data_IF_720414582328
#
_entry.id   IF_720414582328
#
_cell.length_a   1.000
_cell.length_b   1.000
_cell.length_c   1.000
_cell.angle_alpha   90.00
_cell.angle_beta   90.00
_cell.angle_gamma   90.00
#
_symmetry.space_group_name_H-M   'P 1'
#
loop_
_entity.id
_entity.type
_entity.pdbx_description
1 polymer ?
#
# COMPACT_ATOMS: atom_id res chain seq x y z
N UNK A 1 16.29 1.61 -14.79
CA UNK A 1 16.39 0.04 -14.18
C UNK A 1 14.68 0.07 -14.30
N UNK A 2 14.17 -0.79 -14.97
CA UNK A 2 12.79 -1.11 -15.14
C UNK A 2 12.27 -2.23 -14.22
N UNK A 3 12.95 -3.11 -13.31
CA UNK A 3 11.92 -4.38 -13.06
C UNK A 3 11.04 -4.26 -12.08
N UNK A 4 10.14 -4.65 -11.92
CA UNK A 4 8.94 -4.76 -11.19
C UNK A 4 9.14 -5.88 -10.01
N UNK A 5 7.74 -6.31 -9.34
CA UNK A 5 8.07 -6.73 -8.11
C UNK A 5 6.84 -8.03 -8.41
N UNK A 6 7.19 -9.11 -7.66
CA UNK A 6 6.41 -10.18 -8.33
C UNK A 6 6.16 -10.85 -6.70
N UNK A 7 5.29 -11.73 -6.32
CA UNK A 7 4.49 -11.96 -5.25
C UNK A 7 5.33 -13.31 -5.28
N UNK A 8 5.49 -13.75 -3.61
CA UNK A 8 6.71 -14.78 -3.32
C UNK A 8 6.05 -16.24 -4.02
N UNK A 9 7.24 -17.33 -4.08
CA UNK A 9 6.45 -18.30 -4.76
C UNK A 9 5.56 -19.53 -3.54
N UNK A 10 5.94 -19.07 -2.29
CA UNK A 10 4.84 -20.09 -1.18
C UNK A 10 3.44 -19.40 -1.54
N UNK A 11 2.90 -18.65 -1.77
CA UNK A 11 1.74 -18.01 -2.19
C UNK A 11 0.97 -19.19 -3.24
N UNK A 12 1.49 -19.62 -3.86
CA UNK A 12 1.11 -20.48 -4.73
C UNK A 12 0.67 -22.02 -3.73
N UNK A 13 0.96 -22.20 -2.58
CA UNK A 13 1.28 -23.57 -1.36
C UNK A 13 -0.17 -23.05 -0.70
N UNK A 14 -0.53 -21.98 -0.91
CA UNK A 14 -2.09 -21.75 -0.23
C UNK A 14 -3.26 -22.13 -0.34
N UNK A 15 -2.69 -22.66 -2.14
CA UNK A 15 -4.48 -23.50 -2.43
C UNK A 15 -5.30 -22.43 -3.31
N UNK A 16 -5.18 -21.58 -3.92
CA UNK A 16 -6.30 -20.66 -4.54
C UNK A 16 -4.60 -20.43 -5.80
N UNK A 17 -5.99 -19.96 -6.59
CA UNK A 17 -5.53 -19.35 -7.76
C UNK A 17 -4.65 -18.31 -8.10
N UNK A 18 -3.58 -18.21 -8.35
CA UNK A 18 -2.81 -17.51 -8.65
C UNK A 18 -2.58 -17.06 -10.37
N UNK A 19 -2.19 -15.73 -10.50
CA UNK A 19 -1.96 -14.79 -11.68
C UNK A 19 -0.59 -14.99 -12.19
N UNK A 20 -0.41 -14.07 -13.14
CA UNK A 20 0.83 -14.33 -14.12
C UNK A 20 2.36 -13.76 -12.95
N UNK A 21 1.96 -13.15 -12.49
CA UNK A 21 2.88 -12.02 -11.15
C UNK A 21 2.70 -12.64 -9.57
N UNK A 22 2.05 -14.01 -9.87
CA UNK A 22 2.12 -14.83 -8.95
C UNK A 22 0.89 -14.50 -7.78
N UNK A 23 0.33 -13.63 -7.79
CA UNK A 23 -0.66 -12.34 -6.89
C UNK A 23 -1.68 -13.69 -6.47
N UNK A 24 -2.39 -14.16 -5.64
CA UNK A 24 -3.50 -14.45 -5.33
C UNK A 24 -4.81 -14.26 -5.20
N UNK A 25 -5.51 -15.00 -6.49
CA UNK A 25 -6.83 -14.23 -6.54
C UNK A 25 -8.05 -14.35 -5.83
N UNK A 26 -8.96 -13.13 -5.16
CA UNK A 26 -9.50 -13.00 -3.70
C UNK A 26 -11.06 -12.25 -4.56
N UNK A 27 -11.80 -12.58 -4.04
CA UNK A 27 -13.15 -12.21 -4.00
C UNK A 27 -13.28 -10.72 -3.75
N UNK A 28 -14.51 -10.06 -4.27
CA UNK A 28 -14.83 -8.87 -3.61
C UNK A 28 -14.89 -8.05 -1.79
N UNK A 29 -14.48 -9.82 -0.97
CA UNK A 29 -14.36 -9.86 0.44
C UNK A 29 -13.26 -9.50 1.00
N UNK A 30 -12.46 -9.62 -0.46
CA UNK A 30 -10.78 -10.35 0.44
C UNK A 30 -10.65 -11.76 0.55
N UNK A 31 -11.83 -12.46 0.66
CA UNK A 31 -11.16 -13.81 0.88
C UNK A 31 -10.54 -14.37 -0.46
N UNK A 32 -9.76 -15.23 0.10
CA UNK A 32 -8.60 -16.23 -1.13
C UNK A 32 -10.31 -16.81 -1.95
N UNK A 33 -10.06 -16.87 -3.15
CA UNK A 33 -11.17 -17.45 -4.13
C UNK A 33 -10.88 -19.18 -3.62
N UNK A 34 -12.53 -19.32 -3.52
CA UNK A 34 -12.73 -20.85 -2.86
C UNK A 34 -12.16 -21.13 -1.52
N UNK A 35 -11.86 -19.90 -0.65
CA UNK A 35 -12.05 -20.32 0.83
C UNK A 35 -12.58 -19.20 1.56
N UNK A 36 -13.21 -19.92 2.95
CA UNK A 36 -14.17 -19.15 3.68
C UNK A 36 -13.27 -18.76 4.89
N UNK A 37 -11.92 -18.76 5.13
CA UNK A 37 -11.29 -18.02 6.34
C UNK A 37 -9.84 -17.42 5.47
N UNK A 38 -8.98 -17.77 4.42
CA UNK A 38 -8.24 -17.55 4.17
C UNK A 38 -8.36 -15.90 3.50
N UNK A 39 -7.87 -14.73 3.77
CA UNK A 39 -7.38 -13.49 3.32
C UNK A 39 -6.41 -13.19 2.59
N UNK A 40 -6.26 -12.21 1.79
CA UNK A 40 -4.89 -11.76 1.24
C UNK A 40 -5.33 -10.16 0.89
N UNK A 41 -3.97 -9.80 0.89
CA UNK A 41 -4.20 -8.21 0.68
C UNK A 41 -2.79 -7.51 0.43
N UNK A 42 -2.82 -6.49 -0.59
CA UNK A 42 -1.22 -5.70 -0.99
C UNK A 42 -1.08 -6.59 -2.24
N UNK A 43 0.38 -6.73 -2.30
CA UNK A 43 1.13 -6.77 -3.60
C UNK A 43 0.93 -8.32 -3.37
N UNK A 44 0.71 -9.19 -2.59
CA UNK A 44 0.27 -10.70 -2.95
C UNK A 44 -0.83 -10.64 -3.33
N UNK A 45 -2.19 -10.09 -3.52
CA UNK A 45 -3.44 -10.24 -3.71
C UNK A 45 -3.70 -9.61 -4.89
N UNK A 46 -4.51 -10.24 -6.24
CA UNK A 46 -5.08 -9.89 -6.88
C UNK A 46 -6.42 -9.57 -7.00
N UNK A 47 -6.89 -8.50 -6.90
CA UNK A 47 -7.84 -7.66 -6.79
C UNK A 47 -8.45 -6.93 -8.05
N UNK A 48 -9.72 -7.46 -8.91
CA UNK A 48 -9.76 -7.12 -9.89
C UNK A 48 -11.39 -6.46 -10.12
N UNK A 49 -11.92 -6.66 -8.43
CA UNK A 49 -13.42 -6.46 -8.78
C UNK A 49 -14.19 -5.18 -9.21
N UNK A 50 -14.82 -4.76 -10.17
CA UNK A 50 -15.06 -3.60 -10.62
C UNK A 50 -14.04 -2.80 -11.54
N UNK A 51 -12.97 -3.05 -11.71
CA UNK A 51 -11.98 -2.35 -12.96
C UNK A 51 -11.12 -3.79 -13.98
N UNK A 52 -10.93 -2.91 -14.80
CA UNK A 52 -10.59 -3.59 -15.75
C UNK A 52 -8.92 -4.63 -15.69
N UNK A 53 -8.32 -4.23 -14.87
CA UNK A 53 -7.43 -4.60 -14.24
C UNK A 53 -6.77 -4.63 -12.04
N UNK A 54 -5.99 -5.53 -12.20
CA UNK A 54 -6.02 -5.39 -10.83
C UNK A 54 -5.79 -3.92 -10.19
N UNK A 55 -5.54 -4.06 -8.73
CA UNK A 55 -5.41 -2.50 -7.98
C UNK A 55 -4.03 -2.16 -8.46
N UNK A 56 -3.21 -1.35 -8.21
CA UNK A 56 -1.90 -0.90 -7.94
C UNK A 56 -1.20 -2.00 -6.38
N UNK A 57 -0.44 -2.04 -6.68
CA UNK A 57 0.69 -2.02 -5.81
C UNK A 57 1.34 -1.23 -4.75
N UNK A 58 0.28 -0.84 -4.32
CA UNK A 58 1.03 0.70 -3.50
C UNK A 58 0.36 0.43 -2.31
N UNK A 59 1.21 1.33 -1.41
CA UNK A 59 0.49 1.03 0.28
C UNK A 59 -0.79 1.47 0.52
N UNK A 60 -1.32 2.62 -0.31
CA UNK A 60 -2.93 2.90 -0.17
C UNK A 60 -4.00 2.07 0.18
N UNK A 61 -3.82 0.86 -1.31
CA UNK A 61 -4.37 -0.15 -1.11
C UNK A 61 -4.13 -0.95 -0.18
N UNK A 62 -2.98 -1.29 0.30
CA UNK A 62 -2.66 -2.35 1.55
C UNK A 62 -3.33 -1.68 2.81
N UNK A 63 -3.28 -0.92 2.88
CA UNK A 63 -3.88 0.07 4.13
C UNK A 63 -5.18 -0.37 3.98
N UNK A 64 -5.85 -0.14 3.09
CA UNK A 64 -7.41 0.48 3.03
C UNK A 64 -8.10 -1.36 3.05
N UNK A 65 -7.69 -2.53 2.06
CA UNK A 65 -7.41 -3.79 2.72
C UNK A 65 -7.78 -4.42 3.22
N UNK A 66 -6.56 -3.89 4.24
CA UNK A 66 -6.24 -4.69 5.64
C UNK A 66 -7.60 -4.19 6.74
N UNK A 67 -7.83 -2.47 6.65
CA UNK A 67 -9.13 -2.08 7.30
C UNK A 67 -10.86 -2.81 6.92
N UNK A 68 -10.70 -3.40 5.65
CA UNK A 68 -11.82 -4.22 5.16
C UNK A 68 -11.61 -5.56 6.19
N UNK A 69 -10.44 -6.19 5.55
CA UNK A 69 -10.60 -7.54 6.81
C UNK A 69 -10.31 -7.55 7.96
N UNK A 70 -10.04 -6.79 8.68
CA UNK A 70 -10.10 -6.31 10.05
C UNK A 70 -11.97 -6.52 9.75
N UNK A 71 -12.42 -5.58 9.41
CA UNK A 71 -13.95 -5.63 9.69
C UNK A 71 -14.53 -6.66 9.37
N UNK A 72 -14.03 -7.27 8.28
CA UNK A 72 -14.66 -9.09 7.50
C UNK A 72 -14.35 -10.24 9.04
N UNK A 73 -12.87 -10.20 9.60
CA UNK A 73 -12.24 -10.93 10.32
C UNK A 73 -13.66 -11.05 11.39
N UNK A 74 -13.73 -9.74 12.24
CA UNK A 74 -15.15 -9.39 13.27
C UNK A 74 -16.05 -9.80 12.92
N UNK A 75 -16.47 -10.13 11.54
CA UNK A 75 -17.82 -10.33 11.77
C UNK A 75 -17.64 -11.78 11.20
N UNK A 76 -16.46 -12.56 10.90
CA UNK A 76 -16.64 -14.08 10.73
C UNK A 76 -16.89 -14.52 12.32
N UNK A 77 -15.89 -13.66 13.47
CA UNK A 77 -15.95 -14.08 14.96
C UNK A 77 -17.29 -14.50 15.04
N UNK A 78 -17.70 -13.19 14.97
CA UNK A 78 -19.35 -12.91 15.36
C UNK A 78 -20.15 -13.75 15.21
N UNK A 79 -19.87 -14.82 14.39
CA UNK A 79 -20.86 -15.73 13.56
C UNK A 79 -21.62 -16.17 12.11
N UNK A 80 -20.65 -14.49 11.28
CA UNK A 80 -21.46 -14.21 10.13
C UNK A 80 -20.73 -15.83 8.75
N UNK A 81 -21.54 -15.81 8.10
CA UNK A 81 -21.01 -16.54 6.71
C UNK A 81 -19.89 -15.55 5.44
N UNK A 82 -19.33 -16.17 5.12
CA UNK A 82 -18.58 -15.63 4.04
C UNK A 82 -19.69 -14.87 2.95
N UNK A 83 -20.57 -15.21 2.62
CA UNK A 83 -21.36 -14.34 1.83
C UNK A 83 -22.18 -13.11 2.52
N UNK A 84 -22.03 -13.10 4.35
CA UNK A 84 -22.63 -11.66 4.30
C UNK A 84 -21.15 -10.42 5.23
N UNK A 85 -20.35 -11.21 4.66
CA UNK A 85 -19.32 -10.01 4.59
C UNK A 85 -19.16 -8.79 3.49
N UNK A 86 -18.58 -7.82 4.34
CA UNK A 86 -18.65 -6.38 3.59
C UNK A 86 -17.82 -6.70 2.12
N UNK A 87 -17.88 -6.16 1.32
CA UNK A 87 -17.51 -5.90 -0.05
C UNK A 87 -15.97 -4.90 0.16
N UNK A 88 -14.82 -5.57 -0.43
CA UNK A 88 -13.83 -4.23 -0.64
C UNK A 88 -13.99 -2.75 -1.36
N UNK A 89 -13.96 -1.28 -1.44
CA UNK A 89 -13.95 -0.61 -2.20
C UNK A 89 -12.72 0.27 -2.54
N UNK A 90 -12.15 0.31 -3.32
CA UNK A 90 -10.75 0.98 -3.19
C UNK A 90 -11.02 2.78 -3.18
N UNK A 91 -10.39 3.77 -2.67
CA UNK A 91 -10.43 4.90 -2.67
C UNK A 91 -9.70 5.23 -3.45
N UNK A 92 -9.29 5.98 -4.46
CA UNK A 92 -7.86 6.32 -4.92
C UNK A 92 -7.46 7.79 -4.08
N UNK A 93 -6.19 7.41 -2.82
CA UNK A 93 -5.70 8.66 -2.98
C UNK A 93 -4.42 9.29 -3.57
N UNK A 94 -4.53 9.23 -4.95
CA UNK A 94 -3.37 9.59 -5.65
C UNK A 94 -2.08 8.88 -5.44
N UNK A 95 -1.59 9.79 -6.38
CA UNK A 95 0.37 9.15 -6.37
C UNK A 95 1.12 10.06 -6.01
N UNK A 96 1.88 10.09 -5.32
CA UNK A 96 3.58 11.14 -5.02
C UNK A 96 4.88 10.34 -5.10
N UNK A 97 5.96 10.78 -6.00
CA UNK A 97 7.26 10.48 -5.87
C UNK A 97 8.02 11.49 -5.40
N UNK A 98 8.97 11.48 -4.55
CA UNK A 98 10.21 12.09 -4.60
C UNK A 98 11.20 11.81 -6.12
N UNK A 99 11.91 12.76 -6.43
CA UNK A 99 12.92 12.73 -7.29
C UNK A 99 14.49 12.98 -6.92
N UNK A 100 14.13 13.78 -5.86
CA UNK A 100 15.37 14.27 -5.06
C UNK A 100 15.40 15.09 -4.45
N UNK A 101 16.33 15.35 -3.75
CA UNK A 101 16.27 16.64 -2.21
C UNK A 101 15.41 17.57 -2.60
N UNK A 102 14.63 17.75 -1.91
CA UNK A 102 13.45 19.30 -2.17
C UNK A 102 12.33 18.74 -3.45
N UNK A 103 12.81 17.80 -4.08
CA UNK A 103 12.00 17.96 -5.42
C UNK A 103 11.29 16.58 -5.21
N UNK A 104 9.84 16.54 -6.22
CA UNK A 104 8.86 15.79 -5.97
C UNK A 104 7.75 15.78 -7.00
N UNK A 105 7.03 15.12 -7.07
CA UNK A 105 5.52 14.84 -7.94
C UNK A 105 4.88 14.56 -7.27
N UNK A 106 3.52 15.14 -7.24
CA UNK A 106 2.11 14.85 -6.32
C UNK A 106 0.77 14.83 -7.77
N UNK A 107 -0.01 13.97 -7.40
CA UNK A 107 -1.21 14.04 -8.39
C UNK A 107 -1.97 13.39 -7.88
N UNK A 108 -2.96 13.84 -7.31
CA UNK A 108 -4.13 13.13 -6.48
C UNK A 108 -5.67 13.66 -6.14
N UNK A 109 -6.50 12.90 -5.54
CA UNK A 109 -7.54 13.97 -5.55
C UNK A 109 -7.48 14.29 -3.83
N UNK A 110 -7.73 15.91 -4.08
CA UNK A 110 -7.74 17.21 -2.91
C UNK A 110 -9.12 16.76 -2.34
N UNK A 111 -10.01 15.91 -1.27
CA UNK A 111 -11.61 15.87 -0.88
C UNK A 111 -11.57 17.07 -0.42
N UNK A 112 -10.81 17.58 0.69
CA UNK A 112 -11.51 18.83 1.12
C UNK A 112 -11.69 20.38 0.02
N UNK A 113 -11.03 20.04 -1.10
CA UNK A 113 -10.88 21.29 -1.83
C UNK A 113 -11.76 20.38 -3.25
N UNK A 114 -12.69 19.76 -3.44
CA UNK A 114 -12.76 19.53 -4.31
C UNK A 114 -12.53 18.93 -5.97
N UNK A 115 -11.10 18.90 -6.23
CA UNK A 115 -10.80 19.12 -6.88
C UNK A 115 -8.89 18.17 -7.11
N UNK A 116 -8.41 17.59 -8.05
CA UNK A 116 -7.09 17.08 -8.29
C UNK A 116 -5.94 17.89 -8.11
N UNK A 117 -5.50 17.80 -7.17
CA UNK A 117 -3.91 18.65 -7.31
C UNK A 117 -2.88 18.16 -7.66
N UNK A 118 -2.43 18.88 -8.77
CA UNK A 118 -1.44 18.18 -9.27
C UNK A 118 -0.21 19.73 -8.72
N UNK A 119 0.80 19.14 -8.35
CA UNK A 119 1.98 19.88 -7.73
C UNK A 119 3.61 19.18 -8.06
N UNK A 120 4.44 19.97 -7.82
CA UNK A 120 6.00 19.64 -7.83
C UNK A 120 6.56 20.41 -7.29
N UNK A 121 8.17 20.23 -7.70
CA UNK A 121 9.10 20.55 -6.65
C UNK A 121 9.34 20.37 -4.87
N UNK A 122 9.94 21.46 -4.35
CA UNK A 122 9.75 21.65 -3.36
C UNK A 122 8.42 21.47 -2.21
N UNK A 123 7.12 22.09 -2.30
CA UNK A 123 5.40 21.87 -2.08
C UNK A 123 5.45 20.38 -2.12
N UNK A 124 5.61 19.94 -2.94
CA UNK A 124 5.09 18.50 -3.32
C UNK A 124 5.79 17.54 -2.30
N UNK A 125 7.59 18.22 -2.11
CA UNK A 125 8.13 17.18 -1.32
C UNK A 125 7.77 17.35 -0.17
N UNK A 126 7.27 18.79 0.40
CA UNK A 126 7.10 18.95 2.25
C UNK A 126 6.01 18.22 1.82
N UNK A 127 4.79 18.14 1.50
CA UNK A 127 3.38 17.49 1.20
C UNK A 127 3.87 15.82 1.26
N UNK A 128 5.00 14.91 0.61
CA UNK A 128 4.94 13.97 0.33
C UNK A 128 5.60 13.80 1.63
N UNK A 129 6.54 14.30 2.31
CA UNK A 129 7.38 13.97 3.50
C UNK A 129 6.08 14.11 5.06
N UNK A 130 5.22 15.39 4.78
CA UNK A 130 4.13 15.12 6.26
C UNK A 130 3.35 14.05 6.02
N UNK A 131 3.21 13.19 4.70
CA UNK A 131 1.90 12.08 4.70
C UNK A 131 2.81 10.97 5.46
N UNK A 132 3.90 10.81 4.86
CA UNK A 132 4.86 9.60 5.22
C UNK A 132 5.22 9.89 6.88
N UNK A 133 5.09 10.78 7.46
CA UNK A 133 5.31 11.04 8.94
C UNK A 133 4.02 10.52 9.72
N UNK A 134 2.82 11.25 9.09
CA UNK A 134 1.65 10.81 9.71
C UNK A 134 1.08 9.19 9.48
N UNK A 135 2.11 8.37 8.93
CA UNK A 135 1.40 7.51 8.62
C UNK A 135 2.58 6.62 9.08
N UNK A 136 4.29 7.04 9.60
CA UNK A 136 4.42 6.17 10.96
C UNK A 136 4.26 5.72 12.01
N UNK A 137 4.43 4.49 12.64
CA UNK A 137 3.93 3.75 13.70
C UNK A 137 4.55 4.47 14.73
N UNK A 138 4.40 5.02 15.59
CA UNK A 138 5.34 5.43 17.02
C UNK A 138 5.90 7.36 17.04
N UNK A 139 5.78 7.09 18.18
CA UNK A 139 6.39 8.95 18.57
C UNK A 139 7.62 8.99 18.16
N UNK A 140 8.17 8.04 18.69
CA UNK A 140 10.09 7.96 18.56
C UNK A 140 10.20 7.84 16.86
N UNK A 141 9.73 7.02 16.09
CA UNK A 141 10.15 7.02 15.12
C UNK A 141 9.78 7.97 14.14
N UNK A 142 8.78 8.86 14.44
CA UNK A 142 8.24 10.60 13.97
C UNK A 142 9.77 11.16 14.14
N UNK A 143 9.68 11.64 15.29
CA UNK A 143 10.98 12.55 15.69
C UNK A 143 12.10 11.62 15.20
N UNK A 144 12.42 10.83 15.06
CA UNK A 144 14.24 10.74 15.13
C UNK A 144 14.07 10.68 13.37
N UNK A 145 13.09 9.86 12.54
CA UNK A 145 12.63 10.25 11.18
C UNK A 145 12.64 11.79 10.86
N UNK A 146 11.99 12.79 11.75
CA UNK A 146 12.06 13.95 11.24
C UNK A 146 13.64 14.87 10.92
N UNK A 147 14.30 14.76 12.27
CA UNK A 147 15.47 15.23 12.42
C UNK A 147 16.77 14.62 11.24
N UNK A 148 16.40 13.47 11.15
CA UNK A 148 17.02 12.51 9.60
C UNK A 148 17.32 13.17 8.66
N UNK A 149 15.58 13.38 8.05
CA UNK A 149 15.11 13.84 7.20
C UNK A 149 15.52 15.61 6.61
N UNK A 150 15.48 16.43 8.04
CA UNK A 150 16.25 17.85 8.16
C UNK A 150 17.91 17.88 8.20
N UNK A 151 18.42 16.68 8.85
CA UNK A 151 19.63 16.46 8.29
C UNK A 151 20.54 16.60 6.86
N UNK A 152 19.65 15.27 6.42
CA UNK A 152 19.99 15.06 4.98
C UNK A 152 18.99 16.43 4.13
N UNK A 153 18.58 16.81 4.26
CA UNK A 153 18.17 18.10 3.77
C UNK A 153 19.10 18.83 3.20
N UNK A 154 19.71 19.73 4.98
CA UNK A 154 20.39 20.78 4.96
C UNK A 154 22.70 19.91 4.23
N UNK A 155 22.16 19.31 4.41
CA UNK A 155 24.02 18.24 4.91
C UNK A 155 23.86 17.42 3.88
N UNK A 156 23.06 17.05 3.15
CA UNK A 156 23.04 16.09 2.16
C UNK A 156 23.71 14.59 2.51
N UNK A 157 23.74 13.98 3.53
CA UNK A 157 24.04 13.24 4.34
C UNK A 157 23.06 11.64 4.18
N UNK A 158 23.90 10.62 3.56
CA UNK A 158 23.44 9.92 3.19
C UNK A 158 22.74 8.83 4.44
N UNK A 159 21.82 8.71 5.09
CA UNK A 159 21.98 8.30 6.40
C UNK A 159 21.18 6.80 6.32
N UNK A 160 20.50 6.36 4.93
CA UNK A 160 20.25 5.04 4.65
C UNK A 160 21.46 3.82 3.92
N UNK A 161 21.62 3.13 4.57
CA UNK A 161 21.73 2.03 3.44
C UNK A 161 20.91 0.89 3.18
N UNK A 162 21.47 0.42 1.73
CA UNK A 162 20.54 -0.71 1.54
C UNK A 162 21.03 -2.07 1.95
N UNK A 163 20.89 -3.14 2.61
CA UNK A 163 21.43 -4.04 2.85
C UNK A 163 20.63 -5.55 1.72
N UNK A 164 21.62 -5.79 0.73
CA UNK A 164 21.19 -6.74 0.42
C UNK A 164 21.46 -8.19 0.69
N UNK A 165 21.05 -8.66 1.84
CA UNK A 165 21.53 -10.24 2.11
C UNK A 165 21.19 -10.89 0.88
N UNK A 166 22.22 -11.74 0.51
CA UNK A 166 22.22 -12.96 -0.66
C UNK A 166 20.89 -13.69 0.41
N UNK A 167 19.62 -14.22 0.35
CA UNK A 167 18.78 -15.09 0.38
C UNK A 167 19.51 -16.70 -0.74
N UNK A 168 20.16 -16.94 0.33
CA UNK A 168 20.67 -18.25 0.21
C UNK A 168 19.06 -19.33 0.33
#
# INVERSE_FOLDING_TARGET
>A
WAAGVRAQDFIKDCGGEVDRAGRIVVEENLLVKGSDCVFALGDCANFQHGTERPLPTVAPVATQQAMQIKANLMALISGKTPDQLGKFVYHDLGAMATIGRGEAVMNGPMPVLGFNLKASGLFAWIAWMLVHLIRLAGKYADFTVSIKWVLNFFFGTRLARIILSKLE
#
